data_IF_071538839414
#
_entry.id   IF_071538839414
#
_cell.length_a   1.000
_cell.length_b   1.000
_cell.length_c   1.000
_cell.angle_alpha   90.00
_cell.angle_beta   90.00
_cell.angle_gamma   90.00
#
_symmetry.space_group_name_H-M   'P 1'
#
loop_
_entity.id
_entity.type
_entity.pdbx_description
1 polymer ?
#
# COMPACT_ATOMS: atom_id res chain seq x y z
N UNK A 1 -3.71 16.78 0.95
CA UNK A 1 -2.20 16.65 1.19
C UNK A 1 -1.95 15.30 0.78
N UNK A 2 0.15 15.08 0.38
CA UNK A 2 0.40 13.87 -0.05
C UNK A 2 0.69 13.12 1.23
N UNK A 3 0.54 11.67 1.49
CA UNK A 3 0.78 11.01 2.44
C UNK A 3 2.21 9.83 1.77
N UNK A 4 3.34 9.53 2.39
CA UNK A 4 4.20 9.03 2.17
C UNK A 4 4.30 7.88 3.08
N UNK A 5 4.27 6.10 2.43
CA UNK A 5 4.10 5.13 3.21
C UNK A 5 5.24 4.40 3.32
N UNK A 6 6.31 4.92 3.43
CA UNK A 6 7.89 3.48 3.53
C UNK A 6 7.40 2.04 3.69
N UNK A 7 7.40 1.69 2.66
CA UNK A 7 7.53 -0.13 2.41
C UNK A 7 8.79 -1.05 3.52
N UNK A 8 8.46 -1.40 4.44
CA UNK A 8 9.42 -1.84 5.51
C UNK A 8 9.79 -3.57 4.62
N UNK A 9 9.84 -4.11 3.85
CA UNK A 9 9.77 -4.60 2.55
C UNK A 9 11.55 -4.56 2.26
N UNK A 10 11.74 -3.11 2.59
CA UNK A 10 12.96 -2.52 2.09
C UNK A 10 13.65 -2.28 3.34
N UNK A 11 13.48 -2.71 4.59
CA UNK A 11 14.25 -2.45 5.89
C UNK A 11 14.86 -3.77 6.49
N UNK A 12 15.90 -3.48 7.31
CA UNK A 12 16.51 -4.57 7.74
C UNK A 12 15.53 -5.57 8.67
N UNK A 13 15.25 -6.45 8.56
CA UNK A 13 14.27 -7.29 9.18
C UNK A 13 15.00 -7.73 10.22
N UNK A 14 16.09 -7.26 11.00
CA UNK A 14 16.87 -7.87 12.10
C UNK A 14 16.48 -6.87 13.23
N UNK A 15 16.39 -5.47 12.68
CA UNK A 15 16.18 -4.33 13.54
C UNK A 15 14.87 -3.76 12.96
N UNK A 16 13.75 -4.14 12.64
CA UNK A 16 12.44 -3.66 12.28
C UNK A 16 11.94 -2.22 13.14
N UNK A 17 12.00 -2.74 14.68
CA UNK A 17 11.79 -1.67 15.56
C UNK A 17 12.41 -0.06 15.61
N UNK A 18 13.68 -0.54 14.82
CA UNK A 18 14.64 0.99 14.87
C UNK A 18 14.37 1.59 13.62
N UNK A 19 14.21 0.82 12.69
CA UNK A 19 13.95 1.00 11.10
C UNK A 19 12.40 1.80 10.91
N UNK A 20 11.40 1.19 11.70
CA UNK A 20 10.08 2.00 11.95
C UNK A 20 10.40 3.50 12.63
N UNK A 21 11.21 3.17 14.07
CA UNK A 21 11.36 4.27 14.63
C UNK A 21 11.94 5.47 13.66
N UNK A 22 12.83 4.79 13.02
CA UNK A 22 13.81 6.18 12.35
C UNK A 22 12.49 6.51 10.90
N UNK A 23 11.79 6.29 10.24
CA UNK A 23 10.82 6.55 9.38
C UNK A 23 9.97 7.64 10.08
N UNK A 24 9.32 7.18 11.21
CA UNK A 24 8.55 7.69 12.15
C UNK A 24 8.90 9.49 12.52
N UNK A 25 10.45 9.10 12.97
CA UNK A 25 11.19 10.98 13.17
C UNK A 25 11.33 11.51 11.48
N UNK A 26 11.49 10.39 11.03
CA UNK A 26 11.85 11.36 9.57
C UNK A 26 10.60 11.88 8.88
N UNK A 27 9.07 11.67 9.48
CA UNK A 27 8.27 12.52 9.34
C UNK A 27 6.83 11.67 8.13
N UNK A 28 7.50 10.42 8.29
CA UNK A 28 6.34 9.30 7.80
C UNK A 28 4.83 9.46 8.41
N UNK A 29 3.99 9.23 7.00
CA UNK A 29 2.67 9.26 7.84
C UNK A 29 1.92 7.98 7.84
N UNK A 30 2.83 6.72 7.36
CA UNK A 30 1.84 5.66 7.07
C UNK A 30 3.51 4.15 7.59
N UNK A 31 3.16 3.62 7.93
CA UNK A 31 3.97 2.29 7.88
C UNK A 31 3.25 1.24 6.53
N UNK A 32 3.95 0.77 5.25
CA UNK A 32 3.67 0.11 4.09
C UNK A 32 3.55 -1.37 4.89
N UNK A 33 3.05 -2.07 4.38
CA UNK A 33 3.60 -3.44 5.01
C UNK A 33 2.88 -4.66 4.27
N UNK A 34 4.19 -5.29 3.18
CA UNK A 34 4.02 -6.06 2.12
C UNK A 34 3.89 -6.99 3.19
N UNK A 35 2.62 -7.90 2.88
CA UNK A 35 2.81 -9.40 3.14
C UNK A 35 2.21 -10.75 1.75
N UNK A 36 3.31 -11.59 1.70
CA UNK A 36 3.71 -12.73 0.66
C UNK A 36 3.57 -13.99 0.88
N UNK A 37 2.91 -14.74 0.69
CA UNK A 37 2.72 -16.13 0.67
C UNK A 37 3.25 -17.28 -0.09
N UNK A 38 4.19 -16.65 -1.00
CA UNK A 38 4.85 -17.33 -1.79
C UNK A 38 4.04 -18.39 -2.96
N UNK A 39 2.94 -17.73 -3.33
CA UNK A 39 1.79 -18.63 -4.13
C UNK A 39 1.42 -18.05 -4.99
N UNK A 40 0.45 -16.27 -4.19
CA UNK A 40 0.14 -15.37 -4.95
C UNK A 40 1.28 -14.76 -5.56
N UNK A 41 2.19 -14.50 -5.33
CA UNK A 41 3.69 -13.46 -5.84
C UNK A 41 4.70 -14.76 -5.37
N UNK A 42 5.99 -14.75 -6.60
CA UNK A 42 6.71 -15.48 -5.92
C UNK A 42 8.31 -15.34 -4.89
N UNK A 43 7.67 -14.12 -4.21
CA UNK A 43 8.43 -14.41 -2.88
C UNK A 43 7.44 -14.49 -1.80
N UNK A 44 8.18 -14.97 -0.37
CA UNK A 44 8.19 -14.81 1.09
C UNK A 44 8.12 -13.89 2.12
N UNK A 45 7.02 -13.02 2.98
CA UNK A 45 7.68 -11.98 3.80
C UNK A 45 7.32 -12.57 5.37
N UNK A 46 6.10 -11.89 5.43
CA UNK A 46 6.06 -12.05 7.14
C UNK A 46 4.91 -11.95 7.07
N UNK A 47 3.93 -12.22 8.14
CA UNK A 47 2.59 -12.19 9.00
C UNK A 47 2.12 -11.52 9.44
N UNK A 48 0.80 -11.75 10.02
CA UNK A 48 0.55 -10.90 11.27
C UNK A 48 1.24 -11.36 12.25
N UNK A 49 1.90 -11.87 13.21
CA UNK A 49 3.19 -12.45 14.35
C UNK A 49 3.94 -11.07 14.44
N UNK A 50 4.32 -10.34 13.17
CA UNK A 50 5.46 -9.62 13.18
C UNK A 50 4.77 -8.05 13.08
N UNK A 51 3.68 -7.81 12.63
CA UNK A 51 2.68 -7.07 12.38
C UNK A 51 2.56 -6.62 13.99
N UNK A 52 1.80 -7.45 14.80
CA UNK A 52 1.49 -7.37 16.30
C UNK A 52 2.84 -6.70 17.07
N UNK A 53 3.91 -7.43 16.27
CA UNK A 53 5.18 -6.88 17.58
C UNK A 53 5.47 -5.68 17.04
N UNK A 54 5.23 -5.21 15.85
CA UNK A 54 6.07 -3.87 15.42
C UNK A 54 4.62 -2.87 15.83
N UNK A 55 3.44 -3.09 15.88
CA UNK A 55 2.56 -2.36 16.41
C UNK A 55 3.03 -1.56 17.46
N UNK A 56 3.73 -2.16 18.46
CA UNK A 56 3.76 -1.53 19.69
C UNK A 56 5.15 -0.84 19.67
N UNK A 57 5.38 -0.21 18.78
CA UNK A 57 6.54 0.51 18.59
C UNK A 57 6.04 1.69 18.03
N UNK A 58 5.29 2.08 17.40
CA UNK A 58 5.17 3.38 16.74
C UNK A 58 3.17 3.19 16.89
N UNK A 59 2.89 4.68 16.99
CA UNK A 59 1.48 4.79 16.46
C UNK A 59 0.98 5.27 14.93
N UNK A 60 1.93 5.49 14.39
CA UNK A 60 1.99 5.19 12.57
C UNK A 60 0.78 4.34 11.92
N UNK A 61 0.19 4.77 11.11
CA UNK A 61 -1.41 4.26 10.79
C UNK A 61 -0.29 3.17 9.87
N UNK A 62 -1.00 1.70 10.00
CA UNK A 62 -0.42 0.51 9.19
C UNK A 62 -1.42 0.46 8.20
N UNK A 63 -1.01 -0.05 6.90
CA UNK A 63 -1.48 -0.22 6.14
C UNK A 63 -0.78 -1.54 5.07
N UNK A 64 -1.20 -2.38 5.31
CA UNK A 64 -1.38 -3.92 5.24
C UNK A 64 -1.60 -4.78 4.08
N UNK A 65 -0.57 -4.66 2.85
CA UNK A 65 -0.76 -5.22 1.64
C UNK A 65 -0.65 -6.28 1.61
N UNK A 66 -1.44 -7.13 1.42
CA UNK A 66 -2.02 -8.81 1.07
C UNK A 66 -1.56 -8.99 -0.02
N UNK A 67 -0.55 -9.68 -0.62
CA UNK A 67 -0.39 -10.15 -1.79
C UNK A 67 0.04 -11.91 -1.42
N UNK A 68 -1.39 -12.10 -1.21
CA UNK A 68 -1.57 -13.73 -0.68
C UNK A 68 -3.26 -14.35 -1.86
N UNK A 69 -3.01 -15.58 -1.41
CA UNK A 69 -4.48 -16.32 -2.51
C UNK A 69 -5.45 -16.27 -1.08
N UNK A 70 -6.91 -16.15 -1.48
CA UNK A 70 -7.47 -16.39 -0.59
C UNK A 70 -7.28 -15.29 0.74
N UNK A 71 -6.75 -13.86 0.66
CA UNK A 71 -7.29 -12.80 1.30
C UNK A 71 -7.68 -12.81 3.03
N UNK A 72 -9.41 -13.17 2.78
CA UNK A 72 -10.63 -13.34 3.60
C UNK A 72 -9.80 -14.34 4.77
N UNK A 73 -8.86 -15.41 4.56
CA UNK A 73 -8.64 -16.08 5.69
C UNK A 73 -7.48 -15.47 6.38
N UNK A 74 -7.18 -14.17 6.15
CA UNK A 74 -5.89 -13.44 7.17
C UNK A 74 -6.37 -12.28 7.87
N UNK A 75 -8.00 -11.92 7.46
CA UNK A 75 -8.50 -10.39 8.40
C UNK A 75 -8.51 -10.25 9.55
N UNK A 76 -8.94 -11.25 10.26
CA UNK A 76 -9.19 -11.68 11.94
C UNK A 76 -7.68 -11.31 12.70
N UNK A 77 -6.62 -12.33 11.55
CA UNK A 77 -5.51 -12.16 12.23
C UNK A 77 -4.92 -10.51 12.28
N UNK A 78 -5.25 -9.89 11.05
CA UNK A 78 -4.15 -8.75 10.76
C UNK A 78 -5.43 -7.56 11.89
N UNK A 79 -6.67 -7.92 11.70
CA UNK A 79 -6.96 -7.06 12.64
C UNK A 79 -6.39 -7.43 14.41
N UNK A 80 -6.36 -8.43 14.77
CA UNK A 80 -5.52 -8.69 15.92
C UNK A 80 -4.40 -8.38 16.29
N UNK A 81 -3.77 -7.84 14.80
CA UNK A 81 -2.59 -7.75 15.21
C UNK A 81 -2.17 -6.24 15.45
N UNK A 82 -3.31 -5.26 15.11
CA UNK A 82 -3.74 -4.03 15.10
C UNK A 82 -3.32 -3.47 13.98
N UNK A 83 -3.58 -3.74 12.80
CA UNK A 83 -3.61 -2.93 11.22
C UNK A 83 -4.67 -1.98 11.53
N UNK A 84 -4.22 -0.67 10.92
CA UNK A 84 -5.51 -0.08 10.59
C UNK A 84 -6.07 0.26 9.24
N UNK A 85 -5.45 -0.21 8.08
CA UNK A 85 -5.93 -0.71 6.96
C UNK A 85 -5.39 -2.34 6.39
N UNK A 86 -6.56 -2.85 5.83
CA UNK A 86 -6.20 -3.83 4.98
C UNK A 86 -5.82 -3.82 3.45
N UNK A 87 -5.17 -3.84 2.76
CA UNK A 87 -5.47 -3.71 1.43
C UNK A 87 -5.19 -5.40 0.57
N UNK A 88 -6.18 -5.47 -0.17
CA UNK A 88 -6.50 -6.80 -1.19
C UNK A 88 -6.26 -6.98 -2.43
N UNK A 89 -5.79 -7.81 -3.08
CA UNK A 89 -5.90 -7.71 -4.35
C UNK A 89 -7.44 -7.92 -5.35
N UNK A 90 -7.76 -7.57 -5.74
CA UNK A 90 -8.87 -7.83 -6.82
C UNK A 90 -8.66 -8.94 -7.91
N UNK A 91 -7.52 -9.47 -8.12
CA UNK A 91 -7.58 -10.68 -8.48
C UNK A 91 -7.00 -11.80 -7.90
N UNK A 92 -7.21 -11.86 -6.14
CA UNK A 92 -6.62 -12.47 -4.99
C UNK A 92 -7.85 -13.12 -4.35
N UNK A 93 -9.88 -12.64 -4.61
CA UNK A 93 -10.48 -13.16 -3.98
C UNK A 93 -11.60 -13.05 -4.68
N UNK A 94 -12.41 -14.09 -4.68
CA UNK A 94 -13.62 -14.38 -5.64
C UNK A 94 -14.90 -13.74 -5.24
N UNK A 95 -14.52 -12.99 -4.37
CA UNK A 95 -15.93 -12.45 -3.99
C UNK A 95 -15.46 -11.15 -2.77
N UNK A 96 -15.03 -9.76 -3.67
CA UNK A 96 -14.23 -9.24 -3.65
C UNK A 96 -15.35 -7.82 -2.52
N UNK A 97 -16.67 -7.38 -2.92
CA UNK A 97 -17.62 -6.89 -2.36
C UNK A 97 -17.75 -7.53 -0.60
N UNK A 98 -17.69 -8.50 -0.42
CA UNK A 98 -17.82 -9.42 0.55
C UNK A 98 -16.36 -9.89 1.35
N UNK A 99 -14.93 -9.53 0.72
CA UNK A 99 -13.83 -9.45 1.48
C UNK A 99 -13.64 -7.83 2.31
N UNK A 100 -14.08 -7.30 0.91
CA UNK A 100 -14.05 -5.49 1.75
C UNK A 100 -14.85 -5.29 2.75
N UNK A 101 -16.49 -5.91 2.97
CA UNK A 101 -17.49 -5.58 4.23
C UNK A 101 -16.76 -6.20 5.28
N UNK A 102 -16.16 -7.57 4.91
CA UNK A 102 -15.37 -8.18 6.05
C UNK A 102 -14.30 -7.57 7.16
N UNK A 103 -13.10 -6.68 6.10
CA UNK A 103 -12.20 -5.92 6.55
C UNK A 103 -13.33 -4.71 7.55
N UNK A 104 -14.16 -4.07 6.66
CA UNK A 104 -14.92 -3.28 7.60
C UNK A 104 -15.77 -3.45 8.80
N UNK A 105 -16.36 -4.57 8.86
CA UNK A 105 -16.40 -5.14 9.95
C UNK A 105 -15.87 -6.10 11.04
N UNK A 106 -14.19 -5.45 11.21
CA UNK A 106 -13.28 -5.98 11.70
C UNK A 106 -13.19 -4.13 11.97
N UNK A 107 -13.62 -2.93 11.67
CA UNK A 107 -13.11 -2.42 12.41
C UNK A 107 -11.99 -1.36 11.63
N UNK A 108 -11.46 -2.15 10.63
CA UNK A 108 -9.80 -1.64 9.69
C UNK A 108 -10.89 -0.87 8.79
N UNK A 109 -9.98 0.27 8.10
CA UNK A 109 -9.99 0.21 6.41
C UNK A 109 -10.02 -0.74 5.22
N UNK A 110 -11.06 -0.43 4.30
CA UNK A 110 -10.67 -1.16 3.50
C UNK A 110 -9.88 -1.01 2.45
N UNK A 111 -8.81 -1.57 1.69
CA UNK A 111 -7.97 -1.14 0.27
C UNK A 111 -8.59 -2.38 -0.44
N UNK A 112 -8.10 -1.98 -2.08
CA UNK A 112 -8.38 -2.75 -2.80
C UNK A 112 -7.20 -2.58 -4.24
N UNK A 113 -6.12 -3.23 -4.68
CA UNK A 113 -4.86 -3.38 -4.71
C UNK A 113 -5.48 -4.07 -6.63
N UNK A 114 -4.77 -3.38 -7.40
CA UNK A 114 -4.71 -4.07 -8.82
C UNK A 114 -3.17 -4.13 -9.71
N UNK A 115 -3.27 -5.02 -10.24
CA UNK A 115 -1.78 -5.30 -10.70
C UNK A 115 -1.67 -4.18 -12.17
N UNK A 116 -0.24 -4.21 -13.00
CA UNK A 116 -0.33 -2.75 -13.83
C UNK A 116 -1.03 -3.51 -14.99
N UNK A 117 -1.22 -5.22 -15.54
CA UNK A 117 -2.50 -5.07 -16.41
C UNK A 117 -4.07 -5.28 -16.08
N UNK A 118 -4.32 -5.30 -14.83
CA UNK A 118 -5.22 -5.31 -14.57
C UNK A 118 -6.23 -4.17 -14.85
N UNK A 119 -7.63 -4.01 -15.60
CA UNK A 119 -7.93 -3.35 -15.66
C UNK A 119 -8.91 -2.03 -14.28
N UNK A 120 -9.40 -1.28 -14.58
CA UNK A 120 -10.45 -0.71 -13.98
C UNK A 120 -11.84 -0.91 -13.43
N UNK A 121 -12.24 -1.55 -14.44
CA UNK A 121 -13.33 -1.78 -14.33
C UNK A 121 -13.45 -2.86 -13.24
N UNK A 122 -12.37 -3.36 -12.54
CA UNK A 122 -12.64 -4.48 -11.78
C UNK A 122 -12.69 -4.04 -10.14
N UNK A 123 -12.74 -2.94 -9.97
CA UNK A 123 -12.86 -1.36 -8.73
C UNK A 123 -14.05 -0.55 -9.16
N UNK A 124 -14.85 -0.60 -10.14
CA UNK A 124 -15.74 -0.07 -10.40
C UNK A 124 -17.21 0.48 -9.72
N UNK A 125 -17.35 -0.76 -9.55
CA UNK A 125 -18.52 -1.11 -8.70
C UNK A 125 -17.99 -1.34 -7.64
N UNK A 126 -16.89 -1.37 -6.89
CA UNK A 126 -16.56 -1.23 -5.35
C UNK A 126 -16.32 -0.03 -5.08
N UNK A 127 -16.14 1.19 -5.74
CA UNK A 127 -15.41 2.15 -5.26
C UNK A 127 -16.49 2.87 -4.12
N UNK A 128 -18.36 2.92 -4.19
CA UNK A 128 -18.55 3.27 -3.05
C UNK A 128 -18.24 2.79 -1.69
N UNK A 129 -17.73 1.54 -1.31
CA UNK A 129 -17.31 0.63 -0.39
C UNK A 129 -15.74 0.72 0.02
N UNK A 130 -15.19 1.00 -0.87
CA UNK A 130 -13.91 1.15 -0.44
C UNK A 130 -12.92 2.53 0.15
N UNK A 131 -12.25 2.74 1.08
CA UNK A 131 -11.15 3.90 1.47
C UNK A 131 -10.76 4.14 0.83
N UNK A 132 -9.60 3.03 -0.46
CA UNK A 132 -8.42 3.35 -0.96
C UNK A 132 -8.33 2.52 -2.13
N UNK A 133 -7.97 2.66 -3.42
CA UNK A 133 -6.99 2.18 -4.38
C UNK A 133 -6.02 2.44 -4.60
N UNK A 134 -5.65 1.02 -4.62
CA UNK A 134 -4.06 0.93 -4.17
C UNK A 134 -3.35 0.28 -6.16
N UNK A 135 -2.68 1.04 -7.06
CA UNK A 135 -2.29 0.88 -8.19
C UNK A 135 -0.93 0.05 -7.95
N UNK A 136 -0.43 -1.23 -8.37
CA UNK A 136 0.50 -1.44 -8.71
C UNK A 136 1.47 -0.99 -10.00
N UNK A 137 2.67 -0.20 -9.89
CA UNK A 137 3.01 0.87 -10.68
C UNK A 137 4.67 0.01 -11.15
N UNK A 138 4.57 -1.62 -10.38
CA UNK A 138 5.52 -2.74 -11.19
C UNK A 138 4.78 -3.90 -10.66
N UNK A 139 5.45 -5.34 -11.17
CA UNK A 139 4.84 -6.30 -10.83
C UNK A 139 5.19 -6.25 -9.30
N UNK A 140 3.86 -6.87 -8.65
CA UNK A 140 3.84 -7.47 -6.71
C UNK A 140 5.38 -8.57 -6.72
N UNK A 141 5.37 -8.38 -5.77
CA UNK A 141 7.13 -9.58 -5.42
C UNK A 141 8.14 -9.51 -5.21
N UNK A 142 8.39 -8.06 -5.07
CA UNK A 142 9.73 -7.49 -5.05
C UNK A 142 10.19 -6.40 -5.15
N UNK A 143 11.02 -5.80 -4.01
CA UNK A 143 11.04 -4.22 -4.14
C UNK A 143 12.36 -3.81 -5.30
N UNK A 144 12.47 -2.72 -5.44
CA UNK A 144 13.67 -1.82 -6.00
C UNK A 144 13.46 -2.44 -7.33
N UNK A 145 12.73 -2.30 -7.81
CA UNK A 145 12.18 -2.43 -9.33
C UNK A 145 11.65 -1.29 -10.37
N UNK A 146 11.56 -1.66 -11.77
CA UNK A 146 11.65 0.14 -12.63
C UNK A 146 9.98 -0.10 -12.42
N UNK A 147 9.80 1.34 -12.29
CA UNK A 147 8.29 2.16 -12.37
C UNK A 147 7.96 1.54 -14.09
N UNK A 148 6.94 1.04 -14.15
CA UNK A 148 5.87 0.87 -14.93
C UNK A 148 5.56 2.18 -15.75
N UNK A 149 5.64 3.09 -16.55
CA UNK A 149 5.67 4.33 -17.05
C UNK A 149 3.77 4.56 -17.42
N UNK A 150 3.21 3.28 -18.14
CA UNK A 150 1.77 2.69 -18.01
C UNK A 150 0.80 3.52 -16.85
N UNK A 151 1.31 2.96 -15.60
CA UNK A 151 0.33 3.02 -14.25
C UNK A 151 -0.14 4.74 -14.47
N UNK A 152 0.73 5.79 -14.94
CA UNK A 152 0.76 7.39 -15.12
C UNK A 152 -0.93 7.32 -15.60
N UNK A 153 -1.15 7.32 -16.88
CA UNK A 153 -2.66 7.13 -17.22
C UNK A 153 -3.57 6.71 -16.72
N UNK A 154 -3.26 5.62 -15.80
CA UNK A 154 -4.45 4.53 -15.08
C UNK A 154 -4.83 5.17 -14.14
N UNK A 155 -4.00 5.59 -13.22
CA UNK A 155 -3.72 7.00 -12.03
C UNK A 155 -5.17 7.76 -12.41
N UNK A 156 -4.93 8.61 -13.73
CA UNK A 156 -5.70 9.72 -13.88
C UNK A 156 -6.87 9.49 -14.27
N UNK A 157 -7.10 8.20 -14.89
CA UNK A 157 -8.49 7.52 -15.13
C UNK A 157 -9.51 7.56 -14.14
N UNK A 158 -8.45 6.33 -13.26
CA UNK A 158 -9.29 6.05 -11.91
C UNK A 158 -8.90 7.46 -10.89
N UNK A 159 -8.59 8.87 -11.15
CA UNK A 159 -9.34 9.66 -9.90
C UNK A 159 -10.38 10.51 -10.79
N UNK A 160 -10.38 10.44 -12.22
CA UNK A 160 -11.75 11.06 -13.07
C UNK A 160 -12.99 10.02 -12.85
N UNK A 161 -12.76 8.74 -12.29
CA UNK A 161 -13.74 8.13 -11.84
C UNK A 161 -14.36 8.54 -10.66
N UNK A 162 -13.29 8.75 -9.46
CA UNK A 162 -13.28 8.89 -8.35
C UNK A 162 -14.32 10.12 -7.75
N UNK A 163 -14.01 11.26 -8.91
CA UNK A 163 -14.31 12.29 -8.85
C UNK A 163 -15.71 12.52 -9.27
N UNK A 164 -15.65 11.80 -10.74
CA UNK A 164 -17.34 11.67 -11.38
C UNK A 164 -17.98 11.02 -10.23
N UNK A 165 -17.84 10.20 -9.59
CA UNK A 165 -18.70 9.64 -8.74
C UNK A 165 -19.08 10.17 -7.33
N UNK A 166 -17.91 11.62 -7.13
CA UNK A 166 -18.54 12.55 -5.48
C UNK A 166 -17.62 11.92 -4.45
N UNK A 167 -16.94 10.76 -5.10
CA UNK A 167 -16.15 10.15 -3.91
C UNK A 167 -14.97 10.65 -3.03
N UNK A 168 -14.76 10.45 -1.85
CA UNK A 168 -13.38 11.18 -1.46
C UNK A 168 -12.83 9.26 -1.00
N UNK A 169 -11.69 9.03 -1.92
CA UNK A 169 -10.89 7.80 -2.15
C UNK A 169 -9.63 8.05 -2.09
N UNK A 170 -8.72 7.58 -1.55
CA UNK A 170 -7.21 7.41 -1.58
C UNK A 170 -6.85 6.84 -2.61
N UNK A 171 -5.60 7.45 -3.44
CA UNK A 171 -5.72 6.65 -4.48
C UNK A 171 -3.85 6.49 -4.13
N UNK A 172 -3.37 5.34 -4.10
CA UNK A 172 -2.10 4.46 -3.20
C UNK A 172 -1.70 4.19 -4.62
N UNK A 173 -0.26 4.60 -4.62
CA UNK A 173 0.71 3.93 -6.08
C UNK A 173 1.81 3.70 -4.80
N UNK A 174 2.17 1.77 -5.59
CA UNK A 174 3.20 1.53 -5.22
C UNK A 174 4.28 0.56 -6.08
N UNK A 175 5.47 0.75 -6.14
CA UNK A 175 6.35 0.45 -7.02
C UNK A 175 7.42 1.48 -8.00
N UNK A 176 8.19 1.75 -7.63
CA UNK A 176 9.13 2.37 -8.39
C UNK A 176 9.72 4.12 -7.97
N UNK A 177 8.99 4.29 -7.03
CA UNK A 177 8.37 5.74 -6.14
C UNK A 177 9.82 5.97 -5.61
N UNK A 178 10.11 7.51 -6.15
CA UNK A 178 11.23 8.20 -6.20
C UNK A 178 10.90 9.46 -6.43
N UNK A 179 12.06 10.76 -6.50
CA UNK A 179 11.67 11.85 -6.61
C UNK A 179 10.83 12.39 -7.68
N UNK A 180 11.71 11.34 -8.89
CA UNK A 180 10.69 11.90 -10.35
C UNK A 180 9.79 11.18 -10.49
N UNK A 181 9.40 10.16 -10.20
CA UNK A 181 8.27 9.47 -10.43
C UNK A 181 7.06 9.84 -9.17
N UNK A 182 7.48 10.20 -8.38
CA UNK A 182 6.27 10.74 -7.19
C UNK A 182 5.73 12.14 -7.84
N UNK A 183 6.33 12.78 -8.62
CA UNK A 183 6.00 14.25 -9.55
C UNK A 183 5.21 13.59 -10.42
N UNK A 184 5.04 12.42 -11.37
CA UNK A 184 4.51 12.39 -12.42
C UNK A 184 3.06 11.59 -11.52
N UNK A 185 3.00 10.80 -10.65
CA UNK A 185 1.93 9.96 -10.04
C UNK A 185 1.02 11.19 -9.31
N UNK A 186 1.88 11.98 -8.42
CA UNK A 186 1.22 13.02 -8.29
C UNK A 186 -0.11 14.13 -8.84
N UNK A 187 0.78 14.33 -10.35
CA UNK A 187 0.04 15.26 -10.94
C UNK A 187 -1.50 14.91 -11.32
N UNK A 188 -0.64 13.20 -11.92
CA UNK A 188 -2.21 12.08 -12.34
C UNK A 188 -3.21 12.35 -10.99
N UNK A 189 -2.91 12.32 -9.91
CA UNK A 189 -3.40 12.54 -8.79
C UNK A 189 -3.85 11.40 -7.62
N UNK A 190 -1.94 10.30 -7.96
CA UNK A 190 -2.54 10.16 -6.42
C UNK A 190 -2.30 10.80 -5.04
N UNK A 191 -2.35 9.90 -3.75
CA UNK A 191 -2.70 10.76 -2.41
C UNK A 191 -1.41 10.06 -1.54
N UNK A 192 -1.29 8.90 -1.96
CA UNK A 192 -0.56 7.83 -1.12
C UNK A 192 0.65 7.43 -1.74
N UNK A 193 2.07 7.53 -1.77
CA UNK A 193 3.11 6.77 -1.65
C UNK A 193 4.22 6.03 -0.94
N UNK A 194 4.02 5.05 -1.95
CA UNK A 194 4.69 3.60 -1.00
C UNK A 194 6.14 3.63 -1.95
N UNK A 195 7.30 4.26 -1.09
CA UNK A 195 8.23 4.14 -1.13
C UNK A 195 9.41 3.22 -0.15
N UNK A 196 10.00 2.05 -0.79
CA UNK A 196 10.70 1.39 0.05
C UNK A 196 12.32 2.04 0.06
N UNK A 197 12.72 0.98 -1.11
CA UNK A 197 14.26 1.53 -1.95
C UNK A 197 14.64 2.58 -1.22
N UNK A 198 13.44 3.51 -2.01
CA UNK A 198 14.55 5.11 -2.09
C UNK A 198 14.22 5.88 -0.85
N UNK A 199 13.47 5.21 0.21
CA UNK A 199 13.75 5.61 1.57
C UNK A 199 14.79 5.18 2.41
N UNK A 200 14.68 3.50 2.14
CA UNK A 200 15.40 2.62 3.11
C UNK A 200 17.10 2.72 2.91
N UNK A 201 17.15 2.90 1.67
CA UNK A 201 18.97 3.10 1.22
C UNK A 201 19.13 4.80 1.02
N UNK A 202 18.45 5.89 1.56
CA UNK A 202 18.72 7.28 1.85
C UNK A 202 19.89 7.29 2.42
N UNK A 203 21.08 8.23 2.51
CA UNK A 203 21.61 8.87 3.82
C UNK A 203 20.91 9.55 4.31
N UNK A 204 19.83 10.37 3.56
CA UNK A 204 19.08 11.12 4.66
C UNK A 204 17.82 10.72 4.73
N UNK A 205 17.02 9.94 5.34
CA UNK A 205 15.93 9.47 5.40
C UNK A 205 14.98 10.47 4.91
N UNK A 206 15.02 11.58 6.10
CA UNK A 206 13.80 13.00 6.20
C UNK A 206 13.83 13.73 4.97
N UNK A 207 15.45 13.84 4.16
CA UNK A 207 15.48 14.46 2.72
C UNK A 207 14.74 13.68 1.82
N UNK A 208 14.66 12.79 1.94
CA UNK A 208 14.09 11.66 1.17
C UNK A 208 12.45 11.46 1.31
N UNK A 209 11.94 11.37 2.80
CA UNK A 209 10.84 11.08 2.65
C UNK A 209 10.29 12.86 2.06
N UNK A 210 10.80 14.50 2.60
CA UNK A 210 10.40 15.57 2.17
C UNK A 210 10.09 15.58 0.71
N UNK A 211 11.27 14.92 0.02
CA UNK A 211 11.25 15.21 -1.84
C UNK A 211 10.02 14.37 -2.11
N UNK A 212 9.47 13.09 -1.11
CA UNK A 212 8.03 12.55 -2.41
C UNK A 212 7.16 13.59 -1.65
N UNK A 213 6.68 14.13 -0.96
CA UNK A 213 5.68 15.57 -0.41
C UNK A 213 5.91 16.62 -1.05
N UNK A 214 7.04 17.01 -2.05
CA UNK A 214 7.25 18.43 -2.19
C UNK A 214 6.74 18.44 -3.65
#
# INVERSE_FOLDING_TARGET
MIKVAPSILSADFAYLADEIKKIETAGADWVHIDVMDGAFVPNLTFGAPVVKNIRKVTDLFFDCHLMVNNPEQYIDDFADAGADMVVVHAEATKHLHRCVQYIKNKGMQAGVALNPASPLCLVEEILPDVDMVLLMSVNPGFGGQSFIETTVPKIARLRKMINDAGLNIEIQVDGGINDKTSKQVREAGATVLVAGSYVYGAADTKAAIASLKA
#
